data_IF_111321284489
#
_entry.id   IF_111321284489
#
_cell.length_a   1.000
_cell.length_b   1.000
_cell.length_c   1.000
_cell.angle_alpha   90.00
_cell.angle_beta   90.00
_cell.angle_gamma   90.00
#
_symmetry.space_group_name_H-M   'P 1'
#
loop_
_entity.id
_entity.type
_entity.pdbx_description
1 polymer ?
#
# COMPACT_ATOMS: atom_id res chain seq x y z
N UNK A 1 4.85 -6.45 -24.89
CA UNK A 1 6.21 -6.92 -23.54
C UNK A 1 4.89 -7.88 -22.74
N UNK A 2 5.21 -8.62 -22.30
CA UNK A 2 4.99 -9.85 -21.22
C UNK A 2 5.28 -9.03 -19.76
N UNK A 3 4.20 -8.32 -18.96
CA UNK A 3 4.39 -8.03 -17.69
C UNK A 3 4.43 -9.40 -16.92
N UNK A 4 5.54 -9.32 -16.16
CA UNK A 4 5.87 -10.37 -15.31
C UNK A 4 5.82 -10.02 -13.49
N UNK A 5 5.29 -10.45 -12.45
CA UNK A 5 5.85 -10.01 -11.63
C UNK A 5 6.93 -10.56 -11.11
N UNK A 6 8.00 -9.86 -10.53
CA UNK A 6 9.14 -10.33 -10.26
C UNK A 6 9.07 -10.45 -8.80
N UNK A 7 10.02 -11.47 -8.53
CA UNK A 7 10.45 -11.82 -7.16
C UNK A 7 11.78 -12.31 -6.89
N UNK A 8 11.87 -12.09 -5.58
CA UNK A 8 13.36 -12.52 -4.78
C UNK A 8 13.22 -13.74 -3.79
N UNK A 9 14.09 -14.35 -3.65
CA UNK A 9 14.29 -15.73 -2.84
C UNK A 9 14.77 -15.15 -1.41
N UNK A 10 14.24 -15.08 -0.31
CA UNK A 10 15.15 -15.54 1.03
C UNK A 10 14.92 -15.85 1.93
N UNK A 11 15.66 -16.56 3.15
CA UNK A 11 15.50 -17.38 3.84
C UNK A 11 14.64 -16.97 5.02
N UNK A 12 14.13 -17.92 5.91
CA UNK A 12 13.63 -17.76 6.65
C UNK A 12 13.78 -18.63 7.65
N UNK A 13 14.17 -18.01 9.19
CA UNK A 13 13.96 -19.08 10.11
C UNK A 13 13.04 -19.39 10.84
N UNK A 14 12.47 -20.36 10.78
CA UNK A 14 11.49 -20.80 12.21
C UNK A 14 11.49 -20.14 13.59
N UNK A 15 10.42 -19.46 13.86
CA UNK A 15 11.15 -18.78 15.47
C UNK A 15 10.81 -19.39 16.42
N UNK A 16 10.13 -20.98 16.41
CA UNK A 16 9.58 -21.92 17.04
C UNK A 16 11.03 -22.72 17.33
N UNK A 17 11.89 -23.06 16.01
CA UNK A 17 12.64 -23.95 16.01
C UNK A 17 13.88 -23.08 15.26
N UNK A 18 14.87 -22.68 16.41
CA UNK A 18 15.92 -22.25 15.77
C UNK A 18 17.09 -22.90 15.04
N UNK A 19 17.15 -24.14 15.84
CA UNK A 19 17.84 -25.13 15.27
C UNK A 19 17.64 -25.76 13.54
N UNK A 20 16.67 -25.55 13.39
CA UNK A 20 15.86 -26.22 12.27
C UNK A 20 16.51 -25.16 11.30
N UNK A 21 17.25 -26.18 10.16
CA UNK A 21 17.72 -25.16 8.59
C UNK A 21 16.78 -24.08 8.46
N UNK A 22 17.39 -23.02 7.68
CA UNK A 22 16.34 -22.31 6.91
C UNK A 22 15.42 -22.81 5.91
N UNK A 23 14.10 -22.23 5.82
CA UNK A 23 13.41 -22.02 4.37
C UNK A 23 13.80 -21.13 3.88
N UNK A 24 13.37 -21.42 2.20
CA UNK A 24 13.40 -20.13 1.47
C UNK A 24 12.16 -19.56 0.91
N UNK A 25 11.90 -18.44 0.79
CA UNK A 25 10.39 -17.91 0.48
C UNK A 25 10.74 -17.32 -0.36
N UNK A 26 9.57 -16.94 -1.34
CA UNK A 26 9.58 -16.52 -2.69
C UNK A 26 8.48 -14.53 -1.87
N UNK A 27 9.90 -13.57 -2.01
CA UNK A 27 9.21 -12.22 -1.65
C UNK A 27 9.33 -11.12 -3.08
N UNK A 28 7.70 -11.02 -3.04
CA UNK A 28 7.48 -9.52 -4.76
C UNK A 28 8.55 -8.85 -4.24
N UNK A 29 9.40 -8.55 -5.61
CA UNK A 29 9.68 -7.06 -6.02
C UNK A 29 9.29 -5.98 -6.92
N UNK A 30 8.86 -5.49 -6.11
CA UNK A 30 8.15 -4.03 -6.89
C UNK A 30 9.20 -3.51 -8.34
N UNK A 31 8.56 -3.48 -9.37
CA UNK A 31 8.79 -3.14 -10.65
C UNK A 31 9.10 -1.49 -10.99
N UNK A 32 8.48 -0.96 -9.86
CA UNK A 32 8.30 0.79 -9.73
C UNK A 32 6.90 1.07 -9.31
N UNK A 33 6.76 2.06 -9.13
CA UNK A 33 5.41 2.67 -8.62
C UNK A 33 5.36 3.58 -9.71
N UNK A 34 3.68 3.68 -9.93
CA UNK A 34 2.54 4.28 -10.57
C UNK A 34 1.84 5.36 -9.62
N UNK A 35 2.06 6.74 -10.23
CA UNK A 35 1.86 7.50 -9.39
C UNK A 35 0.15 8.29 -9.89
N UNK A 36 -0.96 8.87 -9.27
CA UNK A 36 -1.55 9.61 -10.15
C UNK A 36 -1.59 10.75 -11.32
N UNK A 37 -0.25 11.05 -11.55
CA UNK A 37 0.00 11.81 -12.43
C UNK A 37 0.34 10.65 -13.67
N UNK A 38 0.72 9.77 -13.49
CA UNK A 38 0.82 8.72 -14.65
C UNK A 38 0.39 7.96 -14.85
N UNK A 39 -1.04 7.35 -14.14
CA UNK A 39 -2.10 7.25 -14.14
C UNK A 39 -2.89 8.15 -15.06
N UNK A 40 -2.72 9.39 -14.72
CA UNK A 40 -3.48 10.68 -15.81
C UNK A 40 -3.05 10.49 -16.96
N UNK A 41 -1.73 10.39 -17.05
CA UNK A 41 -1.19 10.46 -18.79
C UNK A 41 -1.69 8.86 -19.66
N UNK A 42 -1.14 7.83 -18.62
CA UNK A 42 -1.91 6.69 -19.31
C UNK A 42 -3.29 6.71 -20.13
N UNK A 43 -4.26 7.43 -19.03
CA UNK A 43 -5.67 7.47 -19.63
C UNK A 43 -5.87 8.56 -20.77
N UNK A 44 -5.33 9.75 -20.57
CA UNK A 44 -5.24 10.33 -21.91
C UNK A 44 -4.75 9.76 -23.11
N UNK A 45 -3.99 8.85 -23.09
CA UNK A 45 -3.57 8.10 -24.37
C UNK A 45 -4.94 7.63 -24.48
N UNK A 46 -5.92 6.60 -23.93
CA UNK A 46 -6.89 5.89 -24.38
C UNK A 46 -8.56 6.51 -24.26
N UNK A 47 -8.17 7.99 -23.84
CA UNK A 47 -9.78 8.52 -24.26
C UNK A 47 -9.97 9.79 -24.32
N UNK A 48 -10.47 10.89 -25.08
CA UNK A 48 -10.63 12.17 -25.02
C UNK A 48 -10.41 13.07 -23.56
N UNK A 49 -10.24 12.61 -22.71
CA UNK A 49 -10.14 13.48 -21.29
C UNK A 49 -9.25 14.07 -21.00
N UNK A 50 -8.92 15.33 -20.51
CA UNK A 50 -7.44 15.77 -20.52
C UNK A 50 -6.90 15.58 -19.47
N UNK A 51 -5.74 15.43 -19.34
CA UNK A 51 -4.81 14.88 -17.99
C UNK A 51 -5.60 15.53 -16.99
N UNK A 52 -5.44 16.64 -16.93
CA UNK A 52 -5.61 17.90 -15.70
C UNK A 52 -7.39 17.30 -14.80
N UNK A 53 -8.25 17.57 -16.27
CA UNK A 53 -9.52 16.71 -15.59
C UNK A 53 -9.22 15.37 -14.97
N UNK A 54 -8.62 14.18 -15.38
CA UNK A 54 -8.31 12.84 -14.99
C UNK A 54 -7.95 13.34 -13.30
N UNK A 55 -6.97 14.26 -13.27
CA UNK A 55 -6.05 14.53 -11.73
C UNK A 55 -7.12 14.96 -11.26
N UNK A 56 -7.73 15.89 -11.14
CA UNK A 56 -9.21 17.11 -10.58
C UNK A 56 -10.03 15.34 -10.02
N UNK A 57 -10.40 15.02 -10.76
CA UNK A 57 -11.23 13.59 -10.53
C UNK A 57 -10.94 12.17 -9.87
N UNK A 58 -9.83 12.10 -9.94
CA UNK A 58 -8.76 11.21 -9.02
C UNK A 58 -8.47 11.86 -7.48
N UNK A 59 -8.14 12.90 -7.45
CA UNK A 59 -8.51 13.66 -6.12
C UNK A 59 -9.61 14.32 -5.62
N UNK A 60 -10.77 14.42 -6.56
CA UNK A 60 -12.06 14.65 -5.87
C UNK A 60 -12.46 13.13 -5.01
N UNK A 61 -12.39 12.04 -6.31
CA UNK A 61 -12.59 10.56 -5.26
C UNK A 61 -11.95 10.47 -4.23
N UNK A 62 -10.60 11.23 -3.99
CA UNK A 62 -10.09 10.67 -2.61
C UNK A 62 -10.76 11.57 -1.63
N UNK A 63 -11.11 12.78 -1.37
CA UNK A 63 -11.75 13.55 -0.54
C UNK A 63 -12.78 12.70 -0.30
N UNK A 64 -13.85 12.28 -1.20
CA UNK A 64 -15.39 11.50 -1.39
C UNK A 64 -15.42 10.70 -0.27
N UNK A 65 -14.03 9.18 -0.70
CA UNK A 65 -13.72 7.90 -0.16
C UNK A 65 -13.10 8.55 1.08
N UNK A 66 -12.52 9.35 1.41
CA UNK A 66 -12.15 9.77 3.09
C UNK A 66 -13.04 10.22 3.79
N UNK A 67 -14.16 10.99 3.37
CA UNK A 67 -15.22 11.67 4.35
C UNK A 67 -16.30 10.35 4.61
N UNK A 68 -16.77 9.42 3.55
CA UNK A 68 -17.53 8.26 3.84
C UNK A 68 -17.13 7.12 4.76
N UNK A 69 -15.43 7.06 4.45
CA UNK A 69 -14.90 6.19 5.42
C UNK A 69 -14.55 6.45 7.12
N UNK A 70 -14.75 8.09 7.15
CA UNK A 70 -15.03 8.68 8.75
C UNK A 70 -16.33 8.53 8.81
N UNK A 71 -17.38 8.87 8.26
CA UNK A 71 -18.86 8.17 8.67
C UNK A 71 -18.94 6.58 8.96
N UNK A 72 -18.34 6.36 8.30
CA UNK A 72 -18.55 4.66 8.76
C UNK A 72 -19.04 3.99 8.10
N UNK A 73 -18.73 4.67 6.52
CA UNK A 73 -19.61 4.10 5.40
C UNK A 73 -19.18 3.24 4.65
N UNK A 74 -19.05 1.96 3.85
CA UNK A 74 -18.59 0.99 3.14
C UNK A 74 -18.64 1.83 1.88
N UNK A 75 -17.92 1.87 1.45
CA UNK A 75 -17.40 2.69 0.17
C UNK A 75 -16.72 1.48 -0.92
N UNK A 76 -18.31 1.48 -1.53
CA UNK A 76 -18.18 0.40 -3.15
C UNK A 76 -17.66 0.80 -4.44
N UNK A 77 -16.31 0.47 -4.69
CA UNK A 77 -16.02 0.78 -6.26
C UNK A 77 -16.01 0.14 -7.34
N UNK A 78 -17.57 -0.07 -7.45
CA UNK A 78 -17.65 -1.37 -8.54
C UNK A 78 -16.90 -2.58 -8.72
N UNK A 79 -16.31 -2.42 -9.81
CA UNK A 79 -15.33 -3.77 -10.03
C UNK A 79 -14.14 -3.73 -9.42
N UNK A 80 -13.26 -2.38 -9.28
CA UNK A 80 -12.27 -1.72 -8.67
C UNK A 80 -12.62 -2.65 -7.01
N UNK A 81 -13.62 -2.74 -6.28
CA UNK A 81 -13.57 -3.31 -4.74
C UNK A 81 -14.24 -2.40 -3.95
N UNK A 82 -14.25 -2.92 -2.61
CA UNK A 82 -15.49 -2.35 -1.35
C UNK A 82 -14.05 -2.12 -0.81
N UNK A 83 -14.08 -0.47 0.25
CA UNK A 83 -13.66 -0.60 0.96
C UNK A 83 -14.17 -0.32 2.38
N UNK A 84 -13.30 -0.90 3.34
CA UNK A 84 -14.36 -0.88 4.72
C UNK A 84 -13.65 -0.40 5.73
N UNK A 85 -14.10 0.34 6.64
CA UNK A 85 -13.35 0.62 8.25
C UNK A 85 -13.52 -0.88 8.81
N UNK A 86 -12.52 -1.20 9.75
CA UNK A 86 -12.71 -2.70 10.66
C UNK A 86 -11.96 -2.12 11.74
N UNK A 87 -12.59 -2.69 12.51
CA UNK A 87 -11.98 -2.45 14.17
C UNK A 87 -11.58 -3.44 15.31
N UNK A 88 -10.86 -3.09 15.92
CA UNK A 88 -10.02 -4.42 16.96
C UNK A 88 -10.12 -3.83 18.40
N UNK A 89 -10.91 -4.60 19.07
CA UNK A 89 -10.77 -4.14 20.28
C UNK A 89 -11.18 -5.38 21.44
N UNK A 90 -10.35 -4.87 22.83
CA UNK A 90 -10.47 -5.77 23.67
C UNK A 90 -11.67 -6.18 24.17
N UNK A 91 -12.32 -7.59 24.90
CA UNK A 91 -13.43 -7.96 25.62
C UNK A 91 -13.86 -7.14 26.59
N UNK A 92 -15.17 -7.14 26.68
CA UNK A 92 -15.17 -6.71 28.35
C UNK A 92 -16.28 -8.02 28.41
N UNK A 93 -16.39 -8.07 30.11
CA UNK A 93 -17.41 -9.36 30.48
C UNK A 93 -19.15 -9.20 30.05
N UNK A 94 -18.94 -8.01 30.58
CA UNK A 94 -20.86 -7.97 30.32
C UNK A 94 -20.68 -6.63 28.91
N UNK A 95 -21.84 -6.50 28.55
CA UNK A 95 -22.80 -5.32 27.30
C UNK A 95 -22.28 -4.04 27.58
N UNK A 96 -22.93 -3.85 29.11
CA UNK A 96 -23.18 -2.80 29.67
C UNK A 96 -21.55 -2.25 29.80
N UNK A 97 -20.24 -2.79 29.98
CA UNK A 97 -19.16 -2.44 30.90
C UNK A 97 -18.54 -2.62 29.27
N UNK A 98 -18.69 -2.42 27.71
CA UNK A 98 -17.96 -2.25 26.79
C UNK A 98 -18.56 -0.94 26.25
N UNK A 99 -16.92 -0.16 26.16
CA UNK A 99 -17.47 1.23 25.54
C UNK A 99 -16.43 1.24 24.01
N UNK A 100 -15.94 2.55 23.61
CA UNK A 100 -15.38 2.75 22.88
C UNK A 100 -14.05 2.98 22.97
N UNK A 101 -13.48 2.98 24.47
CA UNK A 101 -11.82 3.16 24.53
C UNK A 101 -11.75 1.83 24.62
N UNK A 102 -12.01 0.63 24.55
CA UNK A 102 -11.52 -0.35 24.38
C UNK A 102 -11.43 -1.15 22.92
N UNK A 103 -11.97 -0.05 22.03
CA UNK A 103 -11.37 0.02 20.60
C UNK A 103 -9.89 0.06 20.69
N UNK A 104 -8.96 -0.51 20.19
CA UNK A 104 -7.38 -0.55 20.59
C UNK A 104 -6.81 -0.90 18.81
N UNK A 105 -7.83 -0.71 17.93
CA UNK A 105 -7.05 -0.08 16.78
C UNK A 105 -7.90 -0.54 15.81
N UNK A 106 -7.77 0.77 14.77
CA UNK A 106 -9.06 1.22 13.15
C UNK A 106 -8.00 0.86 12.32
N UNK A 107 -8.54 -0.04 11.09
CA UNK A 107 -8.07 -0.59 9.72
C UNK A 107 -8.91 -0.40 8.94
N UNK A 108 -8.52 -0.15 7.69
CA UNK A 108 -9.23 -0.32 6.42
C UNK A 108 -8.97 -1.25 5.45
N UNK A 109 -9.95 -2.24 5.39
CA UNK A 109 -9.95 -3.24 4.89
C UNK A 109 -10.31 -2.99 3.27
N UNK A 110 -9.79 -3.27 2.31
CA UNK A 110 -10.10 -3.44 1.23
C UNK A 110 -10.33 -4.89 0.67
N UNK A 111 -11.74 -5.13 -0.01
CA UNK A 111 -11.62 -6.31 -0.64
C UNK A 111 -11.72 -6.06 -2.53
N UNK A 112 -11.07 -6.82 -2.77
CA UNK A 112 -10.89 -6.47 -4.14
C UNK A 112 -11.90 -7.19 -5.38
N UNK A 113 -12.52 -6.22 -6.41
CA UNK A 113 -13.59 -6.39 -6.76
C UNK A 113 -13.23 -7.72 -8.26
N UNK A 114 -14.07 -7.42 -9.03
CA UNK A 114 -13.90 -9.06 -10.44
C UNK A 114 -12.53 -8.74 -11.09
N UNK A 115 -12.58 -7.30 -11.30
CA UNK A 115 -11.60 -6.82 -12.10
C UNK A 115 -10.64 -7.00 -11.83
N UNK A 116 -10.00 -6.30 -10.38
CA UNK A 116 -8.61 -7.24 -9.75
C UNK A 116 -8.71 -8.45 -9.41
N UNK A 117 -9.61 -9.24 -8.93
CA UNK A 117 -9.43 -10.58 -8.85
C UNK A 117 -9.20 -11.60 -9.77
N UNK A 118 -9.82 -11.10 -10.98
CA UNK A 118 -9.56 -12.05 -12.30
C UNK A 118 -8.06 -11.36 -12.70
N UNK A 119 -6.68 -10.90 -12.65
CA UNK A 119 -5.87 -10.53 -12.76
C UNK A 119 -5.27 -11.65 -12.34
N UNK A 120 -5.50 -12.39 -10.77
CA UNK A 120 -4.29 -13.32 -10.00
C UNK A 120 -4.44 -14.46 -10.89
N UNK A 121 -5.30 -14.80 -11.47
CA UNK A 121 -5.01 -16.08 -12.44
C UNK A 121 -4.38 -16.15 -13.52
N UNK A 122 -3.71 -14.84 -14.14
CA UNK A 122 -3.21 -14.86 -15.06
C UNK A 122 -1.94 -14.70 -15.15
N UNK A 123 -1.10 -14.37 -14.00
CA UNK A 123 0.12 -13.90 -13.62
C UNK A 123 1.38 -14.93 -13.83
N UNK A 124 2.50 -14.11 -14.34
CA UNK A 124 3.30 -15.32 -14.43
C UNK A 124 4.75 -14.32 -13.87
N UNK A 125 5.49 -15.11 -13.15
CA UNK A 125 6.44 -14.83 -12.37
C UNK A 125 7.95 -14.88 -12.84
N UNK A 126 9.20 -13.71 -12.10
CA UNK A 126 10.33 -13.66 -12.57
C UNK A 126 11.37 -13.69 -11.83
N UNK A 127 11.90 -14.90 -11.47
CA UNK A 127 12.78 -14.91 -10.51
C UNK A 127 13.81 -13.36 -10.35
N UNK A 128 14.37 -12.32 -9.76
CA UNK A 128 14.91 -11.55 -9.96
C UNK A 128 16.14 -11.36 -8.50
N UNK A 129 17.09 -10.30 -9.00
CA UNK A 129 18.18 -10.97 -7.82
C UNK A 129 17.37 -9.80 -6.53
N UNK A 130 17.23 -9.66 -5.00
CA UNK A 130 17.44 -8.60 -3.92
C UNK A 130 17.58 -7.17 -4.44
N UNK A 131 16.62 -6.32 -4.75
CA UNK A 131 16.61 -5.19 -5.10
C UNK A 131 16.96 -4.71 -3.18
N UNK A 132 18.43 -3.51 -3.15
CA UNK A 132 17.92 -3.13 -2.11
C UNK A 132 16.94 -2.10 -1.56
N UNK A 133 16.49 -2.53 -0.16
CA UNK A 133 15.34 -1.66 0.30
C UNK A 133 16.35 -0.21 0.43
N UNK A 134 15.69 0.81 -0.40
CA UNK A 134 15.84 2.12 0.00
C UNK A 134 15.27 2.39 1.05
N UNK A 135 15.91 2.58 2.55
CA UNK A 135 15.25 3.40 3.43
C UNK A 135 15.43 5.05 3.01
N UNK A 136 13.88 5.56 3.45
CA UNK A 136 13.69 6.66 3.31
C UNK A 136 14.20 7.20 4.53
N UNK A 137 15.65 7.48 4.56
CA UNK A 137 16.43 8.11 5.77
C UNK A 137 16.14 9.48 5.45
N UNK A 138 15.22 9.99 6.69
CA UNK A 138 15.08 11.81 6.90
C UNK A 138 16.45 12.30 6.49
N UNK A 139 16.76 13.15 5.64
CA UNK A 139 18.05 13.61 6.09
C UNK A 139 17.54 14.94 6.35
N UNK A 140 18.86 14.94 7.49
CA UNK A 140 18.62 15.38 8.81
C UNK A 140 19.91 16.49 7.61
N UNK A 141 19.76 17.49 7.68
CA UNK A 141 20.99 18.40 6.98
C UNK A 141 21.50 19.13 8.15
N UNK A 142 22.66 18.59 8.37
CA UNK A 142 24.02 18.93 9.59
C UNK A 142 24.56 20.14 8.44
N UNK A 143 24.63 21.45 8.60
CA UNK A 143 24.81 22.56 8.64
C UNK A 143 26.45 22.43 9.08
N UNK A 144 27.50 22.09 8.34
CA UNK A 144 28.32 22.78 9.13
C UNK A 144 28.76 24.26 8.38
N UNK A 145 28.69 24.65 9.72
CA UNK A 145 29.25 25.93 9.78
C UNK A 145 30.66 25.88 9.96
N UNK A 146 31.27 26.35 8.55
CA UNK A 146 32.79 26.40 8.46
C UNK A 146 33.15 28.04 8.88
N UNK A 147 33.62 28.47 10.37
CA UNK A 147 34.23 29.18 10.16
C UNK A 147 35.48 29.35 9.69
N UNK A 148 36.17 30.47 8.90
CA UNK A 148 37.28 31.23 8.16
C UNK A 148 37.72 32.36 9.06
N UNK A 149 38.42 32.25 10.07
CA UNK A 149 39.37 33.34 10.54
C UNK A 149 40.52 33.34 9.80
N UNK A 150 40.95 34.35 9.35
CA UNK A 150 42.51 34.60 9.43
C UNK A 150 42.73 36.20 8.16
N UNK A 151 42.83 37.23 9.46
CA UNK A 151 43.71 37.93 9.16
C UNK A 151 43.75 39.14 8.80
#
# INVERSE_FOLDING_TARGET
>A
MARNVTYSVAPRINPRDKEAAPKYYGRVQANGDVSIREMSERNQQTCTVHKADVQAVLLALEDVITDALKGGEIVRLGDLGTLQIGISSKGAVTEEEYDASLITKARINFRPGLALAGILTGLTYKKVAKKPVKTSDSETEEEEGGEDLTA
#
